data_IF_592471872849
#
_entry.id   IF_592471872849
#
_cell.length_a   1.000
_cell.length_b   1.000
_cell.length_c   1.000
_cell.angle_alpha   90.00
_cell.angle_beta   90.00
_cell.angle_gamma   90.00
#
_symmetry.space_group_name_H-M   'P 1'
#
loop_
_entity.id
_entity.type
_entity.pdbx_description
1 polymer ?
#
# COMPACT_ATOMS: atom_id res chain seq x y z
N UNK A 1 15.72 5.82 -1.10
CA UNK A 1 15.56 7.50 -1.87
C UNK A 1 15.62 7.30 -2.93
N UNK A 2 13.91 7.83 -3.28
CA UNK A 2 14.08 7.92 -4.63
C UNK A 2 14.28 9.05 -4.99
N UNK A 3 15.18 9.56 -6.13
CA UNK A 3 15.87 10.50 -7.09
C UNK A 3 14.99 10.91 -8.00
N UNK A 4 15.20 12.57 -8.31
CA UNK A 4 15.00 12.92 -9.84
C UNK A 4 15.97 12.79 -10.54
N UNK A 5 15.61 11.78 -11.58
CA UNK A 5 16.63 11.36 -12.92
C UNK A 5 16.20 11.91 -14.26
N UNK A 6 17.23 12.36 -15.12
CA UNK A 6 16.98 13.00 -16.55
C UNK A 6 17.15 11.63 -17.53
N UNK A 7 16.40 11.82 -18.25
CA UNK A 7 16.33 10.70 -18.95
C UNK A 7 15.71 11.07 -20.43
N UNK A 8 16.11 10.73 -21.62
CA UNK A 8 15.72 10.92 -22.61
C UNK A 8 14.24 10.42 -22.73
N UNK A 9 13.20 11.33 -23.20
CA UNK A 9 11.69 10.60 -23.72
C UNK A 9 12.08 9.68 -24.95
N UNK A 10 10.50 8.61 -25.19
CA UNK A 10 10.94 7.44 -25.59
C UNK A 10 9.99 8.05 -27.10
N UNK A 11 10.27 7.67 -28.02
CA UNK A 11 9.44 8.22 -29.64
C UNK A 11 8.17 8.74 -29.38
N UNK A 12 7.22 6.98 -28.76
CA UNK A 12 5.84 8.03 -29.06
C UNK A 12 5.77 9.23 -28.13
N UNK A 13 6.37 8.90 -27.03
CA UNK A 13 6.21 10.49 -25.82
C UNK A 13 6.50 11.93 -26.90
N UNK A 14 7.47 11.67 -27.27
CA UNK A 14 8.21 13.05 -28.58
C UNK A 14 7.39 13.07 -29.66
N UNK A 15 6.93 11.88 -30.21
CA UNK A 15 5.40 12.14 -30.84
C UNK A 15 4.34 12.89 -30.70
N UNK A 16 3.84 12.39 -29.58
CA UNK A 16 2.66 12.75 -28.77
C UNK A 16 2.85 13.95 -28.56
N UNK A 17 4.39 15.04 -27.96
CA UNK A 17 4.41 16.47 -27.78
C UNK A 17 4.57 16.70 -29.32
N UNK A 18 4.84 16.23 -30.72
CA UNK A 18 4.79 17.31 -31.74
C UNK A 18 3.15 17.37 -32.25
N UNK A 19 2.35 16.22 -31.76
CA UNK A 19 1.10 16.41 -32.29
C UNK A 19 0.07 17.48 -31.32
N UNK A 20 0.73 17.96 -30.60
CA UNK A 20 0.44 19.09 -29.78
C UNK A 20 0.21 20.60 -30.62
N UNK A 21 1.30 20.59 -31.36
CA UNK A 21 1.00 22.18 -32.21
C UNK A 21 0.12 22.02 -33.56
N UNK A 22 -0.84 20.70 -33.64
CA UNK A 22 -1.43 21.22 -34.36
C UNK A 22 -3.00 20.92 -34.30
N UNK A 23 -3.44 21.26 -33.74
CA UNK A 23 -4.58 21.14 -32.79
C UNK A 23 -5.90 22.30 -33.17
N UNK A 24 -5.19 23.70 -33.66
CA UNK A 24 -5.76 24.74 -34.11
C UNK A 24 -5.81 25.20 -35.81
N UNK A 25 -4.47 25.03 -35.81
CA UNK A 25 -3.71 25.50 -37.24
C UNK A 25 -2.77 24.21 -37.64
N UNK A 26 -1.95 24.17 -38.55
CA UNK A 26 -0.65 24.07 -39.11
C UNK A 26 0.09 24.64 -38.26
N UNK A 27 1.05 23.62 -37.15
CA UNK A 27 2.02 24.14 -36.29
C UNK A 27 3.50 23.55 -36.58
N UNK A 28 4.26 23.87 -35.94
CA UNK A 28 5.54 23.25 -36.17
C UNK A 28 6.05 22.94 -34.86
N UNK A 29 6.52 21.60 -34.45
CA UNK A 29 7.62 21.14 -33.62
C UNK A 29 8.92 20.71 -33.45
N UNK A 30 9.65 22.15 -32.85
CA UNK A 30 11.11 21.87 -32.95
C UNK A 30 12.15 20.65 -31.93
N UNK A 31 12.57 20.28 -32.08
CA UNK A 31 13.07 18.54 -31.20
C UNK A 31 14.47 19.61 -31.00
N UNK A 32 14.95 19.02 -30.35
CA UNK A 32 16.27 19.97 -29.59
C UNK A 32 17.52 18.35 -29.51
N UNK A 33 17.31 17.57 -30.23
CA UNK A 33 17.98 16.52 -30.26
C UNK A 33 18.34 16.04 -31.34
N UNK A 34 19.27 15.41 -32.00
CA UNK A 34 19.52 14.96 -33.57
C UNK A 34 18.52 14.14 -33.84
N UNK A 35 18.39 14.02 -35.18
CA UNK A 35 17.86 12.73 -36.05
C UNK A 35 18.48 11.54 -35.54
N UNK A 36 19.41 10.76 -36.04
CA UNK A 36 19.89 9.60 -35.10
C UNK A 36 20.18 9.95 -33.13
N UNK A 37 19.78 10.46 -32.66
CA UNK A 37 19.47 10.10 -31.29
C UNK A 37 18.48 9.73 -31.08
N UNK A 38 17.29 10.65 -31.63
CA UNK A 38 15.77 10.01 -31.66
C UNK A 38 15.36 8.36 -31.92
N UNK A 39 16.40 8.49 -33.42
CA UNK A 39 15.58 6.89 -33.81
C UNK A 39 16.56 5.88 -32.98
N UNK A 40 17.37 6.88 -32.48
CA UNK A 40 17.69 5.47 -31.35
C UNK A 40 17.48 5.45 -30.25
N UNK A 41 16.10 6.10 -29.41
CA UNK A 41 15.80 5.60 -28.29
C UNK A 41 14.15 4.88 -28.40
N UNK A 42 14.29 4.10 -27.44
CA UNK A 42 12.62 3.25 -27.17
C UNK A 42 11.64 4.16 -27.86
N UNK A 43 10.77 2.84 -28.63
CA UNK A 43 9.60 3.08 -29.21
C UNK A 43 8.61 3.64 -28.22
N UNK A 44 8.80 3.01 -27.11
CA UNK A 44 7.39 3.23 -26.06
C UNK A 44 8.31 3.43 -24.58
N UNK A 45 7.94 4.38 -23.75
CA UNK A 45 8.65 4.52 -22.27
C UNK A 45 8.21 3.28 -21.23
N UNK A 46 8.89 2.65 -20.80
CA UNK A 46 8.73 2.08 -19.84
C UNK A 46 7.17 1.78 -18.75
N UNK A 47 6.41 1.50 -18.15
CA UNK A 47 5.45 1.30 -17.07
C UNK A 47 6.36 1.61 -15.81
N UNK A 48 5.67 2.73 -15.45
CA UNK A 48 6.22 2.88 -14.01
C UNK A 48 6.00 2.21 -13.18
N UNK A 49 4.90 1.50 -13.01
CA UNK A 49 5.19 -0.21 -11.76
C UNK A 49 6.12 -0.81 -12.26
N UNK A 50 6.96 -0.42 -13.00
CA UNK A 50 8.66 -1.16 -13.77
C UNK A 50 9.73 -0.57 -12.52
N UNK A 51 9.40 0.81 -12.61
CA UNK A 51 10.47 1.61 -12.50
C UNK A 51 10.19 2.12 -10.76
N UNK A 52 9.46 2.32 -10.11
CA UNK A 52 9.51 3.09 -9.31
C UNK A 52 8.83 1.75 -8.13
N UNK A 53 9.39 2.83 -6.31
CA UNK A 53 8.82 1.99 -5.19
C UNK A 53 7.57 1.78 -5.02
N UNK A 54 6.99 0.69 -5.38
CA UNK A 54 5.73 -0.49 -5.02
C UNK A 54 5.26 0.04 -3.20
N UNK A 55 6.08 0.47 -1.79
CA UNK A 55 5.63 0.53 -1.12
C UNK A 55 4.34 1.23 -0.53
N UNK A 56 4.28 2.57 -0.78
CA UNK A 56 2.82 3.06 -1.00
C UNK A 56 1.66 2.57 -1.24
N UNK A 57 1.70 2.23 -2.79
CA UNK A 57 0.83 0.99 -3.44
C UNK A 57 0.67 -0.04 -2.20
N UNK A 58 1.21 -1.09 -1.73
CA UNK A 58 1.35 -2.22 -1.12
C UNK A 58 0.59 -1.74 0.38
N UNK A 59 0.94 -0.45 0.66
CA UNK A 59 0.34 0.14 1.94
C UNK A 59 -1.38 0.52 1.74
N UNK A 60 -1.44 1.47 0.48
CA UNK A 60 -2.70 1.42 -0.22
C UNK A 60 -3.85 0.04 -0.26
N UNK A 61 -3.05 -0.71 -1.18
CA UNK A 61 -4.08 -2.19 -1.49
C UNK A 61 -4.25 -3.14 0.32
N UNK A 62 -3.19 -3.60 1.07
CA UNK A 62 -3.77 -3.68 2.55
C UNK A 62 -4.36 -2.48 3.29
N UNK A 63 -4.69 -1.58 3.17
CA UNK A 63 -5.72 -0.25 3.57
C UNK A 63 -7.38 -0.49 3.09
N UNK A 64 -7.19 -1.31 1.70
CA UNK A 64 -8.43 -1.51 1.08
C UNK A 64 -8.88 -2.92 1.33
N UNK A 65 -8.28 -3.42 2.03
CA UNK A 65 -8.38 -4.63 2.39
C UNK A 65 -8.52 -5.47 0.49
N UNK A 66 -7.66 -4.70 -0.50
CA UNK A 66 -7.35 -5.62 -1.69
C UNK A 66 -7.31 -6.86 -1.62
N UNK A 67 -7.44 -7.89 -2.94
CA UNK A 67 -6.75 -9.30 -2.94
C UNK A 67 -5.45 -9.20 -2.39
N UNK A 68 -4.51 -10.10 -1.99
CA UNK A 68 -3.24 -10.11 -1.92
C UNK A 68 -2.54 -9.79 -3.64
N UNK A 69 -1.43 -9.41 -3.82
CA UNK A 69 -1.03 -8.55 -4.71
C UNK A 69 -0.41 -9.51 -5.72
N UNK A 70 -0.57 -10.88 -5.08
CA UNK A 70 0.30 -12.07 -6.49
C UNK A 70 -1.70 -12.55 -6.85
N UNK A 71 -2.33 -12.33 -6.64
CA UNK A 71 -3.72 -12.44 -7.50
C UNK A 71 -4.09 -11.28 -7.93
N UNK A 72 -3.47 -10.03 -7.85
CA UNK A 72 -3.71 -8.72 -8.45
C UNK A 72 -3.84 -8.88 -9.81
N UNK A 73 -4.90 -8.18 -11.05
CA UNK A 73 -4.99 -8.45 -11.97
C UNK A 73 -3.99 -7.15 -12.86
N UNK A 74 -3.01 -7.12 -12.34
CA UNK A 74 -1.50 -6.11 -13.18
C UNK A 74 -1.91 -6.56 -14.65
N UNK A 75 -2.14 -5.11 -15.21
CA UNK A 75 -1.57 -4.65 -16.62
C UNK A 75 -0.19 -5.14 -17.07
N UNK A 76 0.36 -4.14 -16.20
CA UNK A 76 1.93 -4.73 -16.04
C UNK A 76 3.06 -5.06 -14.94
N UNK A 77 2.81 -6.41 -14.65
CA UNK A 77 3.20 -7.09 -13.47
C UNK A 77 4.26 -6.52 -12.66
N UNK A 78 4.46 -5.81 -11.62
CA UNK A 78 5.99 -5.16 -10.83
C UNK A 78 6.64 -6.44 -11.08
N UNK A 79 8.03 -5.92 -10.38
CA UNK A 79 9.05 -6.66 -10.58
C UNK A 79 9.13 -7.49 -9.12
N UNK A 80 9.10 -8.87 -8.88
CA UNK A 80 9.45 -9.48 -7.64
C UNK A 80 10.00 -9.35 -6.79
N UNK A 81 11.52 -8.48 -7.03
CA UNK A 81 12.12 -7.83 -5.93
C UNK A 81 11.42 -6.49 -5.48
N UNK A 82 10.76 -5.44 -6.58
CA UNK A 82 10.18 -4.51 -6.14
C UNK A 82 8.91 -4.53 -4.89
N UNK A 83 8.34 -6.03 -5.22
CA UNK A 83 7.49 -6.15 -3.94
C UNK A 83 8.54 -7.03 -2.66
N UNK A 84 9.04 -7.64 -2.77
CA UNK A 84 9.82 -8.19 -1.66
C UNK A 84 10.34 -6.49 -0.90
N UNK A 85 11.34 -5.74 -1.85
CA UNK A 85 11.47 -4.87 -1.09
C UNK A 85 10.27 -3.66 -0.26
N UNK A 86 9.82 -3.68 -0.82
CA UNK A 86 8.16 -2.85 -0.46
C UNK A 86 7.71 -3.35 1.19
N UNK A 87 7.71 -4.81 1.04
CA UNK A 87 7.08 -5.65 2.16
C UNK A 87 8.11 -5.63 3.27
N UNK A 88 9.18 -5.63 2.87
CA UNK A 88 10.22 -5.34 4.06
C UNK A 88 10.96 -3.86 4.72
N UNK A 89 10.09 -3.35 3.54
CA UNK A 89 10.10 -1.72 4.50
C UNK A 89 8.73 -1.81 5.41
N UNK A 90 7.88 -2.00 4.86
CA UNK A 90 6.37 -1.83 5.33
C UNK A 90 6.27 -2.80 6.70
N UNK A 91 7.44 -3.87 7.10
CA UNK A 91 7.54 -4.00 8.38
C UNK A 91 8.41 -3.29 9.32
N UNK A 92 9.42 -3.41 8.90
CA UNK A 92 10.37 -2.29 9.39
C UNK A 92 9.83 -1.54 9.87
N UNK A 93 8.58 -0.37 9.15
CA UNK A 93 7.65 0.47 9.60
C UNK A 93 6.65 0.50 10.59
N UNK A 94 6.57 -1.05 10.48
CA UNK A 94 5.20 -1.51 11.79
C UNK A 94 4.26 -1.39 10.52
N UNK A 95 3.89 -1.16 9.88
CA UNK A 95 2.75 -0.38 9.06
C UNK A 95 1.68 -1.79 8.56
N UNK A 96 2.77 -2.97 8.16
CA UNK A 96 1.68 -4.05 7.90
C UNK A 96 1.60 -5.01 8.92
N UNK A 97 0.96 -4.20 10.41
CA UNK A 97 0.91 -4.87 11.64
C UNK A 97 -0.66 -4.36 11.60
N UNK A 98 -1.38 -5.74 12.15
CA UNK A 98 -2.52 -5.49 12.85
C UNK A 98 -1.81 -5.19 14.09
N UNK A 99 -1.93 -4.05 15.17
CA UNK A 99 -1.61 -4.44 16.43
C UNK A 99 -2.01 -6.26 17.30
N UNK A 100 -1.63 -6.62 16.75
CA UNK A 100 -1.91 -7.86 17.25
C UNK A 100 -2.90 -8.17 18.94
N UNK A 101 -4.09 -8.33 18.97
CA UNK A 101 -3.97 -8.78 20.87
C UNK A 101 -3.03 -9.63 21.29
N UNK A 102 -2.17 -9.14 22.01
CA UNK A 102 -2.02 -10.15 22.53
C UNK A 102 -2.65 -10.13 24.19
N UNK A 103 -3.18 -11.82 24.58
CA UNK A 103 -3.50 -11.86 25.82
C UNK A 103 -2.92 -11.49 26.79
N UNK A 104 -3.27 -10.90 27.83
CA UNK A 104 -2.67 -10.76 29.40
C UNK A 104 -2.55 -11.68 29.71
N UNK A 105 -1.30 -12.40 30.63
CA UNK A 105 -0.94 -13.69 31.13
C UNK A 105 -1.40 -13.77 32.41
N UNK A 106 -1.98 -11.79 33.07
CA UNK A 106 -2.44 -12.00 33.91
C UNK A 106 -3.79 -10.86 34.08
N UNK A 107 -3.95 -10.91 35.37
CA UNK A 107 -5.08 -9.95 35.40
C UNK A 107 -4.94 -8.32 35.23
N UNK A 108 -5.67 -7.68 34.20
CA UNK A 108 -5.55 -5.94 33.72
C UNK A 108 -5.21 -5.67 35.14
N UNK A 109 -4.18 -4.61 35.53
CA UNK A 109 -4.55 -3.86 37.21
C UNK A 109 -5.07 -2.76 37.02
N UNK A 110 -5.64 -2.42 38.07
CA UNK A 110 -6.41 -1.28 38.00
C UNK A 110 -5.42 0.31 37.24
N UNK A 111 -4.36 0.36 37.39
CA UNK A 111 -3.72 1.17 36.82
C UNK A 111 -3.72 1.58 35.71
N UNK A 112 -3.45 -0.12 34.80
CA UNK A 112 -3.37 -0.39 33.78
C UNK A 112 -4.47 0.17 32.53
N UNK A 113 -5.91 -0.27 33.33
CA UNK A 113 -7.26 0.14 33.01
C UNK A 113 -7.73 1.55 32.47
N UNK A 114 -7.07 2.10 34.06
CA UNK A 114 -7.24 3.20 34.06
C UNK A 114 -6.68 4.52 33.07
N UNK A 115 -5.52 4.14 32.87
CA UNK A 115 -4.28 5.02 31.88
C UNK A 115 -5.04 4.86 30.46
N UNK A 116 -5.93 3.47 30.39
CA UNK A 116 -5.97 3.32 29.01
C UNK A 116 -7.55 4.43 28.81
N UNK A 117 -7.78 4.71 30.23
CA UNK A 117 -9.27 5.55 30.21
C UNK A 117 -8.80 7.11 30.00
N UNK A 118 -7.76 7.53 30.49
CA UNK A 118 -7.43 8.75 30.12
C UNK A 118 -6.99 9.26 29.04
N UNK A 119 -5.72 7.77 28.24
CA UNK A 119 -5.29 7.76 26.86
C UNK A 119 -6.44 7.84 25.48
N UNK A 120 -7.70 7.54 25.99
CA UNK A 120 -8.60 7.48 25.04
C UNK A 120 -8.31 5.74 24.35
N UNK A 121 -7.70 4.82 25.25
CA UNK A 121 -7.18 3.64 23.82
C UNK A 121 -7.82 2.43 24.62
N UNK A 122 -9.22 3.03 24.99
CA UNK A 122 -10.45 1.85 25.66
C UNK A 122 -10.45 0.80 23.69
N UNK A 123 -10.45 1.26 23.07
CA UNK A 123 -9.93 0.00 22.06
C UNK A 123 -9.17 -0.70 21.67
N UNK A 124 -8.64 -0.73 22.89
CA UNK A 124 -7.29 -1.76 22.63
C UNK A 124 -7.66 -2.19 23.83
N UNK A 125 -8.70 -3.03 24.72
CA UNK A 125 -8.68 -2.68 25.56
C UNK A 125 -10.23 -4.28 25.69
N UNK A 126 -10.21 -5.55 25.75
CA UNK A 126 -10.55 -6.47 25.73
C UNK A 126 -11.00 -7.33 26.54
N UNK A 127 -11.98 -8.00 27.06
CA UNK A 127 -12.37 -8.90 28.14
C UNK A 127 -12.76 -10.30 27.89
N UNK A 128 -12.21 -11.22 28.11
CA UNK A 128 -12.82 -12.56 27.45
C UNK A 128 -14.12 -12.86 28.26
N UNK A 129 -14.92 -13.57 27.32
CA UNK A 129 -16.39 -13.65 28.03
C UNK A 129 -16.64 -14.91 28.59
N UNK A 130 -16.77 -15.17 29.81
CA UNK A 130 -16.68 -16.36 30.45
C UNK A 130 -17.88 -17.24 30.45
N UNK A 131 -18.90 -17.08 29.30
CA UNK A 131 -20.16 -17.81 29.23
C UNK A 131 -19.97 -18.20 27.64
N UNK A 132 -19.73 -19.46 28.19
CA UNK A 132 -19.25 -20.89 26.90
C UNK A 132 -20.22 -21.25 26.27
N UNK A 133 -21.87 -20.92 26.81
CA UNK A 133 -23.00 -20.35 25.85
C UNK A 133 -22.96 -20.16 24.30
N UNK A 134 -22.24 -19.06 23.83
CA UNK A 134 -22.01 -17.99 23.23
C UNK A 134 -21.03 -18.70 22.08
N UNK A 135 -20.81 -19.22 22.25
CA UNK A 135 -19.21 -19.91 20.85
C UNK A 135 -19.91 -20.50 19.72
N UNK A 136 -20.49 -19.51 18.38
CA UNK A 136 -20.11 -19.93 17.58
C UNK A 136 -19.49 -20.07 16.66
N UNK A 137 -19.38 -21.60 16.45
CA UNK A 137 -17.85 -22.48 16.07
C UNK A 137 -17.17 -21.80 14.77
N UNK A 138 -18.07 -20.58 14.55
CA UNK A 138 -17.27 -19.88 13.13
C UNK A 138 -16.68 -18.90 13.03
N UNK A 139 -16.45 -18.22 14.78
CA UNK A 139 -15.54 -16.84 14.72
C UNK A 139 -14.39 -17.08 15.19
N UNK A 140 -13.38 -16.62 14.00
CA UNK A 140 -12.23 -16.73 14.43
C UNK A 140 -12.24 -15.75 15.71
N UNK A 141 -12.64 -14.46 16.12
CA UNK A 141 -12.98 -13.76 17.31
C UNK A 141 -12.78 -14.89 18.75
N UNK A 142 -11.99 -15.70 19.21
CA UNK A 142 -12.18 -16.48 20.32
C UNK A 142 -13.31 -15.15 21.18
N UNK A 143 -14.07 -15.81 22.50
CA UNK A 143 -14.87 -15.02 22.91
C UNK A 143 -14.44 -14.01 23.64
N UNK A 144 -14.24 -12.61 23.02
CA UNK A 144 -13.38 -11.62 23.59
C UNK A 144 -14.56 -9.96 23.08
N UNK A 145 -14.90 -9.35 24.43
CA UNK A 145 -15.64 -8.29 24.01
C UNK A 145 -15.15 -7.32 24.01
N UNK A 146 -14.74 -6.42 23.15
CA UNK A 146 -13.99 -5.19 23.49
C UNK A 146 -14.97 -3.84 23.97
N UNK A 147 -14.68 -2.81 24.53
CA UNK A 147 -15.59 -1.54 24.93
C UNK A 147 -16.73 -1.55 23.97
N UNK A 148 -17.84 -1.02 24.16
CA UNK A 148 -18.52 -0.74 23.53
C UNK A 148 -19.01 -1.48 22.47
N UNK A 149 -18.93 -2.77 22.56
CA UNK A 149 -19.01 -3.51 21.55
C UNK A 149 -18.56 -3.85 20.56
N UNK A 150 -17.16 -3.72 20.19
CA UNK A 150 -15.81 -3.56 19.72
C UNK A 150 -15.58 -5.05 19.39
N UNK A 151 -15.87 -5.50 18.29
CA UNK A 151 -14.83 -7.02 18.67
C UNK A 151 -13.40 -6.95 18.01
N UNK A 152 -12.80 -7.44 19.28
CA UNK A 152 -11.18 -7.41 19.13
C UNK A 152 -10.84 -8.61 17.89
N UNK A 153 -10.09 -8.03 16.45
CA UNK A 153 -9.60 -9.28 15.75
C UNK A 153 -8.45 -9.77 16.67
N UNK A 154 -8.51 -10.96 16.98
CA UNK A 154 -7.52 -11.78 17.49
C UNK A 154 -6.94 -12.61 16.37
#
# INVERSE_FOLDING_TARGET
MEQLQIEPISQTAANQRAERCGHVSDGICVRLDSEQDYQGRAQFTDPEILRSSLVTVLLRMSSLRSPKIQHFPFIDKPLGRAIADGMQLLDELGALGEKGWKENGFAATYEQVHLALLTGLLGYVAKKDEDEKSQDRNSKTGGYVGARGIRPFI
#
